data_IF_855926573694
#
_entry.id   IF_855926573694
#
_cell.length_a   1.000
_cell.length_b   1.000
_cell.length_c   1.000
_cell.angle_alpha   90.00
_cell.angle_beta   90.00
_cell.angle_gamma   90.00
#
_symmetry.space_group_name_H-M   'P 1'
#
loop_
_entity.id
_entity.type
_entity.pdbx_description
1 polymer ?
#
# COMPACT_ATOMS: atom_id res chain seq x y z
N UNK A 1 79.26 26.97 35.94
CA UNK A 1 78.45 26.40 36.36
C UNK A 1 77.50 27.64 37.14
N UNK A 2 75.81 27.92 36.93
CA UNK A 2 74.94 27.68 35.84
C UNK A 2 74.69 28.19 35.10
N UNK A 3 73.63 27.42 33.83
CA UNK A 3 72.94 27.75 32.87
C UNK A 3 71.86 28.72 32.84
N UNK A 4 71.68 29.07 31.21
CA UNK A 4 70.86 29.74 30.79
C UNK A 4 68.85 29.78 30.91
N UNK A 5 68.05 30.22 31.31
CA UNK A 5 66.68 29.70 30.71
C UNK A 5 66.17 31.12 29.72
N UNK A 6 65.90 30.86 28.00
CA UNK A 6 65.67 31.82 27.27
C UNK A 6 64.10 31.45 27.04
N UNK A 7 63.54 32.52 27.10
CA UNK A 7 62.24 32.78 27.04
C UNK A 7 61.71 32.75 25.50
N UNK A 8 61.26 31.69 25.36
CA UNK A 8 60.26 31.99 23.51
C UNK A 8 59.07 31.62 23.60
N UNK A 9 58.61 32.99 22.91
CA UNK A 9 57.15 32.89 22.70
C UNK A 9 56.52 31.92 21.61
N UNK A 10 55.88 30.96 22.62
CA UNK A 10 54.77 30.40 22.29
C UNK A 10 53.47 30.57 21.95
N UNK A 11 53.17 31.86 22.03
CA UNK A 11 51.70 32.41 22.12
C UNK A 11 51.12 32.63 20.31
N UNK A 12 52.18 32.62 19.23
CA UNK A 12 51.91 32.52 18.00
C UNK A 12 51.42 31.16 16.95
N UNK A 13 51.86 29.90 17.53
CA UNK A 13 51.09 28.99 16.98
C UNK A 13 50.10 28.25 17.74
N UNK A 14 50.25 29.06 18.75
CA UNK A 14 48.35 28.63 19.49
C UNK A 14 47.30 29.21 19.05
N UNK A 15 47.47 30.65 18.84
CA UNK A 15 46.01 30.75 18.02
C UNK A 15 45.74 30.22 16.78
N UNK A 16 46.76 30.31 15.59
CA UNK A 16 46.51 29.60 14.84
C UNK A 16 45.95 27.91 14.60
N UNK A 17 46.10 27.13 15.53
CA UNK A 17 45.52 25.91 15.72
C UNK A 17 44.54 25.91 16.29
N UNK A 18 43.98 26.67 17.30
CA UNK A 18 43.04 27.44 18.36
C UNK A 18 41.70 28.15 17.02
N UNK A 19 42.17 28.70 15.82
CA UNK A 19 40.95 29.31 14.92
C UNK A 19 40.55 28.23 13.74
N UNK A 20 42.10 27.06 13.58
CA UNK A 20 41.52 26.03 12.46
C UNK A 20 40.17 25.17 13.22
N UNK A 21 40.71 24.45 14.43
CA UNK A 21 39.47 23.94 15.05
C UNK A 21 38.29 24.28 15.27
N UNK A 22 38.54 25.88 15.63
CA UNK A 22 36.64 26.98 15.54
C UNK A 22 36.75 26.82 14.24
N UNK A 23 37.24 27.16 13.02
CA UNK A 23 36.02 26.83 12.08
C UNK A 23 36.07 25.56 11.20
N UNK A 24 37.04 24.23 11.64
CA UNK A 24 36.30 23.04 11.38
C UNK A 24 35.00 23.10 11.96
N UNK A 25 34.93 23.00 13.44
CA UNK A 25 33.24 22.97 14.41
C UNK A 25 32.20 23.71 13.16
N UNK A 26 32.86 25.01 13.13
CA UNK A 26 31.69 25.92 12.59
C UNK A 26 31.68 25.04 11.16
N UNK A 27 32.30 24.81 10.22
CA UNK A 27 31.77 23.99 8.61
C UNK A 27 31.04 23.04 9.21
N UNK A 28 31.58 22.29 10.01
CA UNK A 28 30.82 20.81 10.44
C UNK A 28 29.38 21.34 11.51
N UNK A 29 29.73 22.17 11.61
CA UNK A 29 27.97 22.53 12.26
C UNK A 29 27.09 23.42 11.29
N UNK A 30 27.68 24.17 10.42
CA UNK A 30 26.67 24.94 9.18
C UNK A 30 26.67 23.47 8.04
N UNK A 31 27.25 22.46 7.83
CA UNK A 31 27.11 21.27 7.39
C UNK A 31 25.85 20.35 7.55
N UNK A 32 26.33 19.93 8.83
CA UNK A 32 24.95 19.17 9.49
C UNK A 32 23.68 19.73 9.78
N UNK A 33 23.69 21.58 9.72
CA UNK A 33 22.62 22.36 9.49
C UNK A 33 22.02 22.21 7.98
N UNK A 34 23.09 22.65 7.39
CA UNK A 34 21.85 22.14 6.00
C UNK A 34 21.77 20.97 5.22
N UNK A 35 22.10 19.79 5.92
CA UNK A 35 21.74 18.48 5.71
C UNK A 35 20.36 18.23 6.97
N UNK A 36 20.30 18.87 7.45
CA UNK A 36 18.73 18.59 8.12
C UNK A 36 18.20 19.67 7.63
N UNK A 37 17.63 20.32 6.54
CA UNK A 37 17.10 21.06 5.82
C UNK A 37 16.72 20.51 4.54
N UNK A 38 17.87 19.56 3.85
CA UNK A 38 17.09 18.95 2.58
C UNK A 38 16.58 17.56 2.94
N UNK A 39 16.15 17.31 4.14
CA UNK A 39 15.32 15.55 4.18
C UNK A 39 14.14 15.89 3.87
N UNK A 40 13.58 15.04 2.84
CA UNK A 40 12.38 14.84 2.64
C UNK A 40 11.10 14.97 3.62
N UNK A 41 10.82 15.96 4.25
CA UNK A 41 9.80 16.25 5.22
C UNK A 41 8.53 15.44 5.02
N UNK A 42 8.62 14.56 5.97
CA UNK A 42 7.64 13.39 6.18
C UNK A 42 6.52 14.25 6.11
N UNK A 43 5.48 15.08 5.94
CA UNK A 43 4.13 15.86 6.07
C UNK A 43 3.59 14.92 7.24
N UNK A 44 3.12 15.16 8.69
CA UNK A 44 2.52 14.15 9.55
C UNK A 44 1.17 13.64 8.96
N UNK A 45 1.13 12.56 8.53
CA UNK A 45 -0.14 12.13 7.52
C UNK A 45 -1.54 12.30 8.51
N UNK A 46 -2.27 13.46 8.00
CA UNK A 46 -3.61 14.22 8.80
C UNK A 46 -4.71 12.45 8.78
N UNK A 47 -4.66 12.04 9.60
CA UNK A 47 -5.66 11.02 9.62
C UNK A 47 -7.24 11.92 10.03
N UNK A 48 -7.97 12.58 9.21
CA UNK A 48 -9.02 13.08 9.59
C UNK A 48 -10.46 12.23 9.49
N UNK A 49 -11.29 12.33 9.97
CA UNK A 49 -12.44 11.21 9.78
C UNK A 49 -13.17 11.10 8.38
N UNK A 50 -12.51 11.69 7.38
CA UNK A 50 -12.72 11.70 6.13
C UNK A 50 -11.85 10.70 5.01
N UNK A 51 -11.31 9.79 5.61
CA UNK A 51 -10.31 8.99 4.74
C UNK A 51 -8.72 9.50 5.32
N UNK A 52 -8.39 8.52 3.91
CA UNK A 52 -6.65 8.76 3.82
C UNK A 52 -6.03 9.52 2.77
N UNK A 53 -4.75 10.61 3.26
CA UNK A 53 -4.28 10.98 1.86
C UNK A 53 -2.86 9.91 1.60
N UNK A 54 -2.56 8.96 0.54
CA UNK A 54 -1.62 8.23 0.50
C UNK A 54 -0.70 9.36 -0.24
N UNK A 55 0.78 8.97 0.12
CA UNK A 55 2.01 9.81 -0.20
C UNK A 55 2.60 9.67 -1.70
N UNK A 56 1.30 9.09 -2.48
CA UNK A 56 1.29 8.88 -4.19
C UNK A 56 0.75 9.90 -4.95
N UNK A 57 0.95 10.57 -6.08
CA UNK A 57 0.28 10.93 -7.06
C UNK A 57 -0.40 9.79 -8.28
N UNK A 58 -1.31 10.18 -8.81
CA UNK A 58 -2.28 8.89 -8.83
C UNK A 58 -1.81 10.03 -11.07
N UNK A 59 -2.04 11.13 -10.99
CA UNK A 59 -1.74 11.54 -12.72
C UNK A 59 -2.46 11.56 -13.48
N UNK A 60 -2.26 10.95 -14.35
CA UNK A 60 -3.04 10.78 -15.84
C UNK A 60 -3.08 9.15 -16.12
N UNK A 61 -2.94 8.32 -15.02
CA UNK A 61 -2.75 6.78 -14.94
C UNK A 61 -3.90 6.36 -15.49
N UNK A 62 -5.02 6.47 -15.39
CA UNK A 62 -6.81 6.19 -15.34
C UNK A 62 -6.49 6.13 -17.10
N UNK A 63 -6.43 7.44 -17.37
CA UNK A 63 -6.14 7.72 -18.78
C UNK A 63 -5.46 6.35 -19.73
N UNK A 64 -3.80 6.52 -19.27
CA UNK A 64 -3.60 5.48 -19.75
C UNK A 64 -3.23 3.86 -19.61
N UNK A 65 -4.68 3.54 -18.67
CA UNK A 65 -4.91 2.28 -18.45
C UNK A 65 -6.76 2.51 -19.68
N UNK A 66 -6.77 3.70 -19.82
CA UNK A 66 -7.85 3.77 -21.08
C UNK A 66 -7.80 3.15 -22.29
N UNK A 67 -6.56 4.01 -22.55
CA UNK A 67 -6.02 4.17 -23.98
C UNK A 67 -5.26 2.75 -24.42
N UNK A 68 -4.84 2.17 -23.47
CA UNK A 68 -4.36 0.87 -23.21
C UNK A 68 -5.54 -0.51 -23.35
N UNK A 69 -6.64 0.09 -22.87
CA UNK A 69 -7.61 -0.82 -23.37
C UNK A 69 -7.51 -1.66 -21.75
N UNK A 70 -6.70 -1.83 -20.46
CA UNK A 70 -6.79 -2.80 -19.61
C UNK A 70 -8.13 -2.00 -19.03
N UNK A 71 -8.48 -0.48 -19.27
CA UNK A 71 -10.21 0.00 -18.82
C UNK A 71 -10.90 0.10 -19.80
N UNK A 72 -12.22 -0.63 -20.24
CA UNK A 72 -13.16 0.22 -20.87
C UNK A 72 -13.55 1.16 -20.12
N UNK A 73 -13.59 2.48 -20.23
CA UNK A 73 -14.12 3.24 -19.32
C UNK A 73 -15.65 3.25 -19.42
N UNK A 74 -16.53 3.13 -20.84
CA UNK A 74 -18.02 3.02 -19.98
C UNK A 74 -18.27 2.08 -19.49
N UNK A 75 -17.79 0.51 -19.53
CA UNK A 75 -18.23 -0.40 -18.44
C UNK A 75 -17.80 -0.23 -17.39
N UNK A 76 -16.53 0.82 -16.89
CA UNK A 76 -16.47 1.29 -15.47
C UNK A 76 -17.55 2.14 -15.35
N UNK A 77 -17.83 3.17 -15.85
CA UNK A 77 -18.46 3.56 -15.49
C UNK A 77 -20.11 3.08 -15.25
N UNK A 78 -20.55 2.61 -16.02
CA UNK A 78 -21.77 1.36 -15.93
C UNK A 78 -21.91 0.60 -14.78
N UNK A 79 -21.24 -0.26 -14.16
CA UNK A 79 -21.00 -0.94 -13.12
C UNK A 79 -21.18 0.10 -11.36
N UNK A 80 -21.26 1.40 -11.65
CA UNK A 80 -21.15 2.15 -10.67
C UNK A 80 -22.82 3.06 -11.02
N UNK A 81 -23.18 2.92 -12.32
CA UNK A 81 -24.57 3.68 -12.47
C UNK A 81 -25.87 3.70 -11.27
N UNK A 82 -25.90 2.47 -11.37
CA UNK A 82 -26.81 2.01 -10.14
C UNK A 82 -26.39 2.46 -8.64
N UNK A 83 -25.33 3.01 -8.56
CA UNK A 83 -25.01 3.47 -6.55
C UNK A 83 -24.54 4.94 -7.03
N UNK A 84 -25.27 6.06 -7.83
CA UNK A 84 -24.95 7.32 -7.69
C UNK A 84 -23.92 7.64 -8.93
N UNK A 85 -22.97 7.01 -9.28
CA UNK A 85 -22.37 7.19 -10.45
C UNK A 85 -20.83 7.39 -10.23
N UNK A 86 -20.33 7.84 -11.17
CA UNK A 86 -19.00 8.30 -10.43
C UNK A 86 -19.04 9.65 -9.58
N UNK A 87 -18.76 10.40 -8.99
CA UNK A 87 -18.28 11.61 -8.16
C UNK A 87 -17.08 12.48 -9.46
N UNK A 88 -17.16 13.45 -9.18
CA UNK A 88 -16.02 14.79 -9.91
C UNK A 88 -15.22 14.20 -9.78
N UNK A 89 -14.38 13.89 -8.69
CA UNK A 89 -13.07 13.14 -8.34
C UNK A 89 -12.70 12.18 -8.81
N UNK A 90 -13.39 11.16 -8.83
CA UNK A 90 -13.21 10.12 -9.10
C UNK A 90 -12.96 9.95 -11.02
N UNK A 91 -14.25 10.88 -11.25
CA UNK A 91 -13.88 10.87 -13.06
C UNK A 91 -12.67 11.59 -13.06
N UNK A 92 -11.84 12.46 -12.24
CA UNK A 92 -10.34 13.20 -12.64
C UNK A 92 -9.57 11.78 -12.35
N UNK A 93 -9.34 11.30 -11.20
CA UNK A 93 -8.83 9.76 -11.24
C UNK A 93 -8.95 9.45 -12.84
N UNK A 94 -9.99 9.03 -13.48
CA UNK A 94 -10.23 8.03 -14.32
C UNK A 94 -9.61 8.73 -16.01
N UNK A 95 -10.46 10.30 -15.89
CA UNK A 95 -9.86 10.80 -17.28
C UNK A 95 -9.01 11.95 -17.30
N UNK A 96 -8.64 12.39 -16.16
CA UNK A 96 -7.77 13.68 -15.38
C UNK A 96 -5.87 13.74 -15.84
N UNK A 97 -5.21 14.33 -15.59
CA UNK A 97 -3.65 14.04 -15.76
C UNK A 97 -3.56 15.03 -14.46
N UNK A 98 -4.25 16.35 -14.08
CA UNK A 98 -3.32 16.75 -13.03
C UNK A 98 -4.48 16.39 -11.46
N UNK A 99 -3.94 14.98 -11.60
CA UNK A 99 -4.52 14.46 -9.76
C UNK A 99 -3.77 14.96 -8.97
N UNK A 100 -4.16 15.44 -7.62
CA UNK A 100 -3.38 15.38 -6.12
C UNK A 100 -3.08 14.14 -5.80
N UNK A 101 -2.45 14.19 -4.72
CA UNK A 101 -1.76 12.50 -3.71
C UNK A 101 -3.60 11.90 -3.74
N UNK A 102 -3.18 10.50 -3.95
CA UNK A 102 -4.60 9.52 -3.80
C UNK A 102 -5.51 9.47 -2.75
N UNK A 103 -6.74 9.97 -2.56
CA UNK A 103 -7.29 10.54 -1.27
C UNK A 103 -8.08 8.79 -1.77
N UNK A 104 -7.72 8.43 -0.22
CA UNK A 104 -8.95 6.82 -0.39
C UNK A 104 -9.62 7.05 1.39
N UNK A 105 -11.65 7.08 0.51
CA UNK A 105 -12.00 7.42 2.06
C UNK A 105 -13.03 5.62 1.87
N UNK A 106 -14.14 5.80 3.15
CA UNK A 106 -14.75 4.66 3.41
C UNK A 106 -15.82 4.64 1.83
N UNK A 107 -15.88 5.92 1.39
CA UNK A 107 -17.00 6.16 0.34
C UNK A 107 -16.48 5.81 -0.76
N UNK A 108 -15.29 6.03 -1.17
CA UNK A 108 -14.33 5.33 -2.59
C UNK A 108 -13.68 4.41 -2.67
N UNK A 109 -13.50 3.34 -1.59
CA UNK A 109 -12.34 2.43 -1.02
C UNK A 109 -13.21 1.18 -2.27
N UNK A 110 -13.95 1.12 -2.38
CA UNK A 110 -14.23 0.22 -3.55
C UNK A 110 -13.86 0.57 -5.10
N UNK A 111 -13.93 1.73 -5.39
CA UNK A 111 -13.56 2.83 -6.91
C UNK A 111 -12.20 2.42 -6.64
N UNK A 112 -11.68 3.12 -5.88
CA UNK A 112 -10.02 3.38 -5.53
C UNK A 112 -9.45 1.38 -5.91
N UNK A 113 -9.68 0.12 -5.12
CA UNK A 113 -9.45 -0.36 -5.44
C UNK A 113 -9.32 -1.48 -6.90
N UNK A 114 -10.90 -1.00 -7.89
CA UNK A 114 -10.57 -1.30 -9.16
C UNK A 114 -9.81 -0.60 -9.44
N UNK A 115 -9.57 0.68 -9.27
CA UNK A 115 -8.56 1.26 -10.76
C UNK A 115 -7.45 0.71 -9.93
N UNK A 116 -7.15 0.47 -8.79
CA UNK A 116 -6.00 -0.38 -8.39
C UNK A 116 -5.20 -1.48 -8.91
N UNK A 117 -6.47 -2.90 -8.98
CA UNK A 117 -6.85 -3.90 -9.73
C UNK A 117 -6.30 -3.98 -11.09
N UNK A 118 -7.38 -2.51 -12.05
CA UNK A 118 -6.67 -2.56 -13.33
C UNK A 118 -5.20 -2.39 -13.17
N UNK A 119 -4.68 -1.33 -12.55
CA UNK A 119 -3.22 -1.26 -12.56
C UNK A 119 -2.57 -2.49 -12.46
N UNK A 120 -2.43 -2.96 -11.10
CA UNK A 120 -1.88 -4.00 -11.12
C UNK A 120 -1.72 -5.17 -11.55
N UNK A 121 -2.92 -5.13 -12.57
CA UNK A 121 -3.14 -6.65 -13.67
C UNK A 121 -2.64 -6.05 -14.95
N UNK A 122 -2.87 -4.72 -15.54
CA UNK A 122 -2.64 -4.28 -16.40
C UNK A 122 -0.65 -3.83 -16.69
N UNK A 123 -0.26 -3.10 -15.22
CA UNK A 123 0.91 -2.99 -15.20
C UNK A 123 2.00 -4.02 -15.41
N UNK A 124 3.45 -3.83 -16.21
CA UNK A 124 4.51 -4.96 -16.88
C UNK A 124 5.14 -5.20 -15.30
N UNK A 125 4.96 -6.24 -15.12
CA UNK A 125 6.09 -6.74 -13.30
C UNK A 125 6.33 -8.08 -13.49
N UNK A 126 7.92 -8.26 -12.89
CA UNK A 126 8.22 -9.47 -12.89
C UNK A 126 7.25 -10.65 -11.99
N UNK A 127 6.95 -10.05 -10.55
CA UNK A 127 6.05 -10.75 -10.24
C UNK A 127 4.48 -11.59 -10.29
N UNK A 128 4.15 -10.90 -11.78
CA UNK A 128 3.38 -11.44 -12.55
C UNK A 128 3.76 -12.78 -13.77
N UNK A 129 4.90 -12.13 -14.03
CA UNK A 129 5.42 -12.86 -15.05
C UNK A 129 6.33 -14.35 -14.80
N UNK A 130 7.25 -14.31 -13.48
CA UNK A 130 8.10 -15.26 -12.91
C UNK A 130 7.68 -15.42 -11.87
N UNK A 131 6.52 -14.52 -10.69
CA UNK A 131 5.75 -15.21 -9.41
C UNK A 131 5.37 -16.52 -9.02
N UNK A 132 4.71 -16.47 -8.13
CA UNK A 132 4.25 -17.97 -8.10
C UNK A 132 2.68 -18.32 -8.51
N UNK A 133 2.27 -17.39 -9.14
CA UNK A 133 1.19 -17.55 -10.10
C UNK A 133 0.78 -18.28 -11.25
N UNK A 134 2.83 -18.12 -11.76
CA UNK A 134 3.30 -18.79 -12.89
C UNK A 134 3.22 -20.14 -12.78
N UNK A 135 3.43 -20.68 -11.76
CA UNK A 135 3.45 -22.08 -10.84
C UNK A 135 2.22 -22.75 -11.21
N UNK A 136 0.57 -22.34 -11.10
CA UNK A 136 -0.12 -22.52 -11.26
C UNK A 136 -1.28 -22.57 -12.15
N UNK A 137 -1.46 -24.08 -13.00
CA UNK A 137 -2.25 -24.40 -13.61
C UNK A 137 -2.70 -22.77 -15.17
N UNK A 138 -3.82 -22.37 -15.48
CA UNK A 138 -3.90 -21.40 -16.36
C UNK A 138 -4.08 -20.34 -15.22
N UNK A 139 -3.14 -19.07 -15.75
CA UNK A 139 -3.21 -17.75 -14.71
C UNK A 139 -4.78 -17.44 -14.74
N UNK A 140 -5.38 -17.08 -16.19
CA UNK A 140 -6.65 -16.60 -17.08
C UNK A 140 -7.63 -16.90 -15.92
N UNK A 141 -7.85 -18.43 -14.78
CA UNK A 141 -8.59 -18.83 -13.77
C UNK A 141 -8.97 -17.73 -12.34
N UNK A 142 -7.81 -17.02 -12.32
CA UNK A 142 -7.47 -16.51 -11.19
C UNK A 142 -8.75 -15.68 -10.83
N UNK A 143 -9.10 -15.19 -9.53
CA UNK A 143 -10.25 -13.90 -9.55
C UNK A 143 -9.58 -12.69 -9.65
N UNK A 144 -8.07 -12.53 -9.32
CA UNK A 144 -7.63 -11.63 -10.16
C UNK A 144 -7.70 -10.66 -11.51
N UNK A 145 -7.70 -12.42 -12.25
CA UNK A 145 -7.67 -12.27 -14.08
C UNK A 145 -8.77 -12.08 -14.59
N UNK A 146 -9.45 -13.64 -14.31
CA UNK A 146 -10.86 -13.57 -14.71
C UNK A 146 -11.90 -13.33 -14.63
N UNK A 147 -12.04 -12.49 -12.98
CA UNK A 147 -12.68 -11.89 -12.39
C UNK A 147 -12.81 -10.07 -13.32
N UNK A 148 -11.72 -9.87 -14.04
CA UNK A 148 -11.40 -8.38 -14.56
C UNK A 148 -12.14 -8.58 -15.54
N UNK A 149 -13.45 -8.17 -15.93
CA UNK A 149 -14.34 -8.05 -17.39
C UNK A 149 -14.66 -6.41 -17.81
N UNK A 150 -13.85 -5.60 -17.28
CA UNK A 150 -13.89 -4.16 -17.66
C UNK A 150 -12.70 -3.83 -18.36
N UNK A 151 -12.36 -4.54 -19.01
CA UNK A 151 -11.55 -4.20 -20.87
C UNK A 151 -12.14 -4.28 -22.21
N UNK A 152 -11.08 -3.63 -22.64
CA UNK A 152 -11.29 -3.78 -24.07
C UNK A 152 -10.66 -5.11 -24.52
N UNK A 153 -10.97 -6.32 -24.80
CA UNK A 153 -10.69 -7.38 -25.16
C UNK A 153 -10.79 -7.88 -23.56
N UNK A 154 -10.16 -8.92 -23.46
CA UNK A 154 -9.94 -10.16 -22.17
C UNK A 154 -9.03 -9.62 -21.54
N UNK A 155 -9.04 -9.63 -20.10
CA UNK A 155 -8.02 -9.20 -19.24
C UNK A 155 -6.32 -9.62 -19.62
N UNK A 156 -6.61 -11.08 -20.18
CA UNK A 156 -5.01 -11.68 -20.42
C UNK A 156 -4.38 -10.97 -21.57
N UNK A 157 -5.37 -10.02 -22.45
CA UNK A 157 -4.53 -9.47 -23.37
C UNK A 157 -3.89 -8.08 -22.86
N UNK A 158 -4.12 -7.84 -21.68
CA UNK A 158 -3.27 -6.99 -20.61
C UNK A 158 -2.69 -7.37 -19.57
N UNK A 159 -2.42 -8.55 -18.96
CA UNK A 159 -1.77 -9.15 -18.10
C UNK A 159 -0.50 -8.87 -18.09
N UNK A 160 0.09 -7.95 -17.28
CA UNK A 160 1.67 -7.32 -17.07
C UNK A 160 2.07 -7.11 -18.49
N UNK A 161 1.80 -5.88 -19.03
CA UNK A 161 1.79 -5.81 -20.41
C UNK A 161 2.27 -4.68 -20.91
N UNK A 162 1.45 -3.76 -19.74
CA UNK A 162 1.67 -2.27 -20.69
C UNK A 162 3.13 -1.17 -19.57
N UNK A 163 3.36 -0.73 -19.66
CA UNK A 163 4.73 0.16 -18.70
C UNK A 163 4.06 1.55 -18.88
N UNK A 164 3.35 1.68 -17.59
CA UNK A 164 2.76 2.48 -17.14
C UNK A 164 3.46 3.45 -16.29
N UNK A 165 4.79 3.19 -15.58
CA UNK A 165 6.10 3.80 -15.05
C UNK A 165 6.75 2.52 -14.86
N UNK A 166 8.16 2.91 -14.37
CA UNK A 166 9.30 2.25 -14.88
C UNK A 166 9.44 2.54 -13.07
N UNK A 167 9.87 0.52 -12.85
CA UNK A 167 11.05 0.54 -11.68
C UNK A 167 12.21 0.02 -11.97
N UNK A 168 13.08 0.74 -10.71
CA UNK A 168 14.45 0.24 -10.86
C UNK A 168 14.54 -0.85 -10.47
N UNK A 169 15.65 -1.90 -10.79
CA UNK A 169 16.11 -2.94 -10.32
C UNK A 169 15.71 -3.02 -8.54
N UNK A 170 16.09 -1.80 -7.56
CA UNK A 170 16.11 -1.98 -6.51
C UNK A 170 14.58 -1.49 -6.06
N UNK A 171 13.54 -0.97 -6.88
CA UNK A 171 12.12 -0.85 -6.91
C UNK A 171 11.79 -1.88 -6.80
N UNK A 172 11.58 -2.79 -7.59
CA UNK A 172 10.91 -4.01 -7.96
C UNK A 172 11.32 -5.01 -7.20
N UNK A 173 12.99 -4.92 -6.35
CA UNK A 173 13.24 -5.49 -5.53
C UNK A 173 12.79 -5.50 -4.28
N UNK A 174 12.35 -4.06 -4.19
CA UNK A 174 11.79 -4.15 -2.86
C UNK A 174 10.07 -4.17 -2.83
N UNK A 175 9.30 -3.98 -4.17
CA UNK A 175 7.85 -3.89 -4.06
C UNK A 175 7.58 -5.73 -3.74
N UNK A 176 8.91 -6.88 -4.54
CA UNK A 176 8.72 -8.21 -4.21
C UNK A 176 8.88 -8.64 -2.28
N UNK A 177 10.17 -7.78 -1.93
CA UNK A 177 10.04 -8.16 -0.75
C UNK A 177 9.11 -7.56 0.36
N UNK A 178 8.66 -6.77 -0.25
CA UNK A 178 6.80 -5.80 0.96
C UNK A 178 5.96 -7.09 0.70
N UNK A 179 5.62 -6.89 -0.32
CA UNK A 179 4.68 -7.92 -1.11
C UNK A 179 4.33 -9.65 -0.20
N UNK A 180 5.38 -10.26 0.11
CA UNK A 180 5.36 -11.31 0.74
C UNK A 180 4.90 -11.24 2.10
N UNK A 181 5.29 -10.20 2.33
CA UNK A 181 4.72 -9.69 4.03
C UNK A 181 3.36 -9.39 3.87
N UNK A 182 2.29 -9.19 3.05
CA UNK A 182 1.75 -8.00 3.04
C UNK A 182 0.03 -9.46 2.86
N UNK A 183 -0.49 -9.48 3.35
CA UNK A 183 -2.06 -10.31 3.79
C UNK A 183 -3.29 -9.40 4.22
N UNK A 184 -4.14 -10.34 3.58
CA UNK A 184 -5.62 -9.69 3.88
C UNK A 184 -6.61 -10.92 4.48
N UNK A 185 -7.68 -10.55 5.64
CA UNK A 185 -8.13 -11.06 5.82
C UNK A 185 -9.18 -12.39 5.47
N UNK A 186 -9.05 -12.16 4.04
CA UNK A 186 -9.94 -12.98 3.17
C UNK A 186 -9.09 -14.35 2.37
N UNK A 187 -7.79 -14.67 2.87
CA UNK A 187 -6.98 -16.02 2.44
C UNK A 187 -5.60 -15.77 3.04
N UNK A 188 -5.19 -16.79 2.62
CA UNK A 188 -3.60 -17.46 3.40
C UNK A 188 -3.03 -17.10 1.92
N UNK A 189 -3.21 -16.13 0.94
CA UNK A 189 -2.27 -15.76 0.10
C UNK A 189 -1.53 -14.32 0.46
N UNK A 190 -0.28 -14.05 0.41
CA UNK A 190 0.56 -12.53 0.69
C UNK A 190 0.49 -12.15 -0.97
N UNK A 191 0.64 -10.39 -1.04
CA UNK A 191 0.57 -9.79 -1.99
C UNK A 191 1.56 -10.23 -3.32
N UNK A 192 2.37 -11.32 -3.01
CA UNK A 192 3.27 -11.54 -4.21
C UNK A 192 2.16 -12.85 -4.95
N UNK A 193 1.31 -12.85 -4.03
CA UNK A 193 0.35 -13.94 -4.96
C UNK A 193 -1.01 -13.52 -5.06
N UNK A 194 -0.86 -12.57 -5.83
CA UNK A 194 -2.22 -11.26 -6.55
C UNK A 194 -2.98 -12.56 -7.05
N UNK A 195 -4.10 -13.47 -6.40
CA UNK A 195 -4.64 -14.56 -7.21
C UNK A 195 -6.38 -13.87 -6.78
N UNK A 196 -6.57 -12.64 -6.30
CA UNK A 196 -8.03 -12.08 -5.79
C UNK A 196 -7.79 -10.81 -6.36
N UNK A 197 -9.09 -9.81 -6.79
CA UNK A 197 -9.14 -8.55 -6.88
C UNK A 197 -8.16 -7.56 -5.99
N UNK A 198 -8.14 -7.56 -4.37
CA UNK A 198 -7.40 -7.44 -3.63
C UNK A 198 -5.92 -7.42 -3.55
N UNK A 199 -6.12 -8.76 -3.55
CA UNK A 199 -4.41 -9.18 -4.05
C UNK A 199 -3.76 -7.94 -5.03
N UNK A 200 -4.05 -8.18 -6.16
CA UNK A 200 -3.47 -7.42 -7.48
C UNK A 200 -4.03 -5.40 -7.39
N UNK A 201 -4.82 -5.94 -6.17
CA UNK A 201 -5.27 -3.89 -6.11
C UNK A 201 -4.08 -3.46 -5.18
N UNK A 202 -3.76 -4.44 -4.69
CA UNK A 202 -2.17 -3.76 -3.27
C UNK A 202 -1.13 -3.91 -4.17
N UNK A 203 -0.86 -4.95 -5.14
CA UNK A 203 0.52 -5.25 -5.77
C UNK A 203 0.50 -3.90 -6.55
N UNK A 204 -0.62 -3.40 -7.50
CA UNK A 204 -0.18 -2.36 -8.08
C UNK A 204 -0.44 -1.20 -7.30
N UNK A 205 -0.65 -0.78 -6.22
CA UNK A 205 -0.49 0.27 -5.13
C UNK A 205 0.52 0.38 -4.87
N UNK A 206 1.46 -0.91 -4.69
CA UNK A 206 3.38 -1.21 -4.27
C UNK A 206 4.17 -0.42 -5.69
N UNK A 207 3.74 -1.09 -6.68
CA UNK A 207 4.46 -0.77 -7.82
C UNK A 207 4.06 0.95 -8.04
N UNK A 208 2.97 1.08 -7.80
CA UNK A 208 2.95 2.77 -7.24
C UNK A 208 3.44 3.55 -6.94
N UNK A 209 3.74 3.32 -5.74
CA UNK A 209 4.58 3.96 -4.58
C UNK A 209 6.12 3.73 -4.68
N UNK A 210 6.42 2.25 -4.86
CA UNK A 210 7.76 2.05 -5.62
C UNK A 210 8.44 3.05 -6.21
N UNK A 211 7.70 3.36 -7.59
CA UNK A 211 7.85 4.17 -8.26
C UNK A 211 7.65 5.57 -8.28
N UNK A 212 7.34 5.89 -7.38
CA UNK A 212 7.32 7.16 -6.33
C UNK A 212 8.52 7.86 -5.59
N UNK A 213 9.22 6.45 -5.05
CA UNK A 213 10.50 6.24 -4.15
C UNK A 213 10.62 6.41 -2.96
N UNK A 214 8.96 5.70 -2.51
CA UNK A 214 8.73 5.29 -0.99
C UNK A 214 9.41 3.93 -0.90
N UNK A 215 9.75 4.61 0.54
CA UNK A 215 10.80 3.63 1.09
C UNK A 215 9.52 2.31 1.65
N UNK A 216 10.30 1.58 2.15
CA UNK A 216 9.38 0.42 2.72
C UNK A 216 8.36 0.54 3.95
N UNK A 217 9.26 1.26 4.87
CA UNK A 217 7.69 1.95 6.21
C UNK A 217 6.98 2.50 5.61
N UNK A 218 7.36 3.34 4.51
CA UNK A 218 6.01 3.61 4.03
C UNK A 218 4.85 2.88 3.01
N UNK A 219 5.37 2.18 2.38
CA UNK A 219 4.99 0.85 1.76
C UNK A 219 3.89 0.39 2.64
N UNK A 220 4.33 -0.40 3.66
CA UNK A 220 3.75 -1.02 5.34
C UNK A 220 2.86 -0.04 5.75
N UNK A 221 2.89 1.04 6.07
CA UNK A 221 1.90 2.01 6.17
C UNK A 221 0.94 2.55 5.21
N UNK A 222 1.16 2.55 4.02
CA UNK A 222 0.03 2.82 3.02
C UNK A 222 -0.60 1.49 2.82
N UNK A 223 -0.35 0.57 3.07
CA UNK A 223 -1.10 -0.66 2.96
C UNK A 223 -1.66 -1.39 4.18
N UNK A 224 -1.28 -0.77 5.04
CA UNK A 224 -2.39 -0.99 6.29
C UNK A 224 -3.12 -0.20 6.38
N UNK A 225 -3.22 1.18 6.11
CA UNK A 225 -4.44 2.13 5.75
C UNK A 225 -5.01 1.82 4.84
N UNK A 226 -4.87 1.16 3.69
CA UNK A 226 -5.55 0.40 2.56
C UNK A 226 -6.56 -0.08 2.99
N UNK A 227 -5.65 -1.32 3.13
CA UNK A 227 -6.47 -2.91 3.86
C UNK A 227 -7.77 -2.48 4.98
N UNK A 228 -7.21 -1.67 5.69
CA UNK A 228 -8.21 -0.99 6.94
C UNK A 228 -9.28 -0.24 6.49
N UNK A 229 -9.44 -0.01 5.04
CA UNK A 229 -10.70 0.75 4.47
C UNK A 229 -11.21 -0.72 3.69
N UNK A 230 -10.12 -1.60 3.33
CA UNK A 230 -11.43 -2.21 2.40
C UNK A 230 -11.59 -3.69 3.28
N UNK A 231 -11.03 -3.86 4.55
CA UNK A 231 -11.74 -4.68 5.77
C UNK A 231 -12.14 -3.85 7.17
N UNK A 232 -13.26 -3.12 7.21
CA UNK A 232 -12.89 -2.42 8.06
C UNK A 232 -13.60 -3.26 9.37
N UNK A 233 -14.02 -4.16 9.36
CA UNK A 233 -14.52 -4.91 10.81
C UNK A 233 -13.38 -5.77 10.89
N UNK A 234 -12.84 -6.30 9.92
CA UNK A 234 -11.85 -7.37 10.92
C UNK A 234 -10.22 -6.31 11.28
N UNK A 235 -10.19 -5.20 11.17
CA UNK A 235 -9.04 -4.28 10.82
C UNK A 235 -9.32 -3.45 12.80
N UNK A 236 -10.74 -3.61 12.81
CA UNK A 236 -11.64 -3.20 13.83
C UNK A 236 -11.49 -4.28 14.92
N UNK A 237 -11.80 -5.46 14.67
CA UNK A 237 -11.24 -6.81 14.95
C UNK A 237 -10.04 -6.82 15.70
N UNK A 238 -8.72 -6.88 14.97
CA UNK A 238 -7.31 -6.59 14.84
C UNK A 238 -7.14 -5.77 16.10
N UNK A 239 -7.64 -4.52 16.27
CA UNK A 239 -7.26 -3.23 16.64
C UNK A 239 -8.28 -3.76 18.53
N UNK A 240 -8.94 -4.45 18.62
CA UNK A 240 -9.87 -4.75 19.85
C UNK A 240 -8.52 -5.89 20.71
N UNK A 241 -8.05 -6.66 19.49
CA UNK A 241 -6.88 -7.90 19.82
C UNK A 241 -5.85 -7.28 20.88
N UNK A 242 -5.18 -6.31 19.93
CA UNK A 242 -3.71 -5.67 20.74
C UNK A 242 -4.17 -4.84 22.02
N UNK A 243 -5.42 -3.83 21.89
CA UNK A 243 -5.72 -3.29 22.96
C UNK A 243 -6.34 -4.43 24.11
N UNK A 244 -6.93 -5.51 23.91
CA UNK A 244 -7.08 -6.71 24.67
C UNK A 244 -5.78 -6.71 25.65
N UNK A 245 -4.28 -6.95 24.90
CA UNK A 245 -3.05 -7.06 25.00
C UNK A 245 -2.41 -5.55 26.00
N UNK A 246 -2.89 -4.55 26.47
CA UNK A 246 -2.70 -3.53 26.81
C UNK A 246 -1.80 -2.79 25.50
N UNK A 247 -1.36 -3.13 24.80
CA UNK A 247 -1.03 -2.34 22.99
C UNK A 247 -1.66 -1.17 22.78
N UNK A 248 -1.41 -0.35 22.25
CA UNK A 248 -1.68 0.54 20.95
C UNK A 248 -1.32 0.27 19.32
N UNK A 249 -2.13 0.16 18.42
CA UNK A 249 -2.00 -0.09 17.24
C UNK A 249 -1.05 0.90 16.85
N UNK A 250 -0.83 2.27 17.17
CA UNK A 250 -0.08 2.84 16.39
C UNK A 250 2.04 2.60 17.21
N UNK A 251 1.81 2.04 17.92
CA UNK A 251 3.35 1.53 18.59
C UNK A 251 3.56 0.06 17.78
N UNK A 252 2.41 -0.68 17.13
CA UNK A 252 3.02 -1.42 16.49
C UNK A 252 3.36 -1.70 15.17
N UNK A 253 4.47 -2.48 14.89
CA UNK A 253 5.14 -2.67 13.16
C UNK A 253 3.57 -2.89 12.31
N UNK A 254 3.66 -2.12 11.61
CA UNK A 254 2.69 -2.11 10.05
C UNK A 254 2.76 -3.24 9.49
N UNK A 255 4.53 -3.82 9.01
CA UNK A 255 4.35 -5.27 8.76
C UNK A 255 4.43 -6.24 9.82
N UNK A 256 3.77 -6.14 10.95
CA UNK A 256 3.32 -7.53 11.93
C UNK A 256 2.16 -6.90 11.73
N UNK A 257 1.15 -6.56 11.98
CA UNK A 257 -0.29 -6.28 12.09
C UNK A 257 -0.44 -6.54 10.09
N UNK A 258 -0.03 -6.12 9.08
CA UNK A 258 -0.22 -7.05 7.94
C UNK A 258 0.10 -8.37 7.69
N UNK A 259 0.81 -9.02 8.72
CA UNK A 259 1.63 -10.41 8.40
C UNK A 259 0.76 -11.54 8.65
N UNK A 260 1.03 -12.90 8.00
CA UNK A 260 0.55 -14.15 8.23
C UNK A 260 -0.55 -14.42 9.71
N UNK A 261 -0.41 -14.03 10.93
CA UNK A 261 -0.80 -14.13 12.03
C UNK A 261 -1.48 -13.29 12.19
N UNK A 262 -2.24 -12.37 11.48
CA UNK A 262 -3.03 -11.27 11.95
C UNK A 262 -3.98 -11.10 11.08
N UNK A 263 -3.47 -10.40 9.66
CA UNK A 263 -3.96 -10.10 8.57
C UNK A 263 -4.04 -11.76 7.48
N UNK A 264 -3.91 -12.76 7.79
CA UNK A 264 -4.12 -13.49 6.71
C UNK A 264 -5.53 -14.44 7.16
N UNK A 265 -6.54 -14.88 6.43
CA UNK A 265 -7.70 -15.60 7.03
C UNK A 265 -7.82 -16.68 7.90
N UNK A 266 -6.57 -17.24 7.97
CA UNK A 266 -6.11 -18.10 8.86
C UNK A 266 -5.79 -17.62 10.36
N UNK A 267 -5.11 -16.46 10.22
CA UNK A 267 -4.30 -15.69 11.47
C UNK A 267 -5.62 -14.84 12.18
N UNK A 268 -6.44 -14.26 11.24
CA UNK A 268 -7.13 -13.32 11.93
C UNK A 268 -8.46 -13.95 12.17
N UNK A 269 -9.06 -15.31 11.53
CA UNK A 269 -9.92 -16.35 12.44
C UNK A 269 -9.54 -16.81 14.15
N UNK A 270 -7.95 -16.74 14.29
CA UNK A 270 -7.49 -17.26 15.55
C UNK A 270 -7.70 -16.26 16.49
N UNK A 271 -7.22 -14.64 15.53
CA UNK A 271 -7.23 -13.56 16.54
C UNK A 271 -8.74 -13.50 17.44
N UNK A 272 -10.11 -13.65 16.11
CA UNK A 272 -11.10 -13.05 16.13
C UNK A 272 -11.52 -13.89 17.54
N UNK A 273 -11.13 -15.55 17.35
CA UNK A 273 -11.50 -15.89 18.38
C UNK A 273 -11.04 -16.31 19.88
N UNK A 274 -10.44 -14.95 19.60
CA UNK A 274 -9.78 -14.45 21.53
C UNK A 274 -10.04 -13.30 21.65
N UNK A 275 -11.26 -12.45 20.96
CA UNK A 275 -11.89 -10.86 21.19
C UNK A 275 -12.77 -11.43 21.41
N UNK A 276 -13.73 -10.86 22.31
CA UNK A 276 -15.53 -10.97 22.56
C UNK A 276 -16.00 -9.96 21.42
N UNK A 277 -16.73 -10.76 20.67
CA UNK A 277 -17.30 -10.54 19.73
C UNK A 277 -18.38 -8.93 20.33
N UNK A 278 -18.73 -7.90 19.50
CA UNK A 278 -19.74 -7.16 19.99
C UNK A 278 -20.60 -7.22 19.33
N UNK A 279 -22.19 -7.69 19.80
CA UNK A 279 -22.78 -8.38 20.02
C UNK A 279 -23.63 -6.86 18.40
N UNK A 280 -23.90 -7.22 17.34
CA UNK A 280 -24.10 -6.22 16.37
C UNK A 280 -26.21 -5.76 16.87
N UNK A 281 -26.18 -5.20 17.73
CA UNK A 281 -27.63 -4.58 17.65
C UNK A 281 -28.29 -4.30 16.21
N UNK A 282 -28.76 -5.31 15.40
CA UNK A 282 -29.37 -4.92 14.29
C UNK A 282 -30.15 -5.86 14.01
N UNK A 283 -32.13 -5.71 14.22
CA UNK A 283 -32.99 -5.81 14.67
C UNK A 283 -33.54 -6.84 13.55
N UNK A 284 -34.25 -7.78 13.72
CA UNK A 284 -35.31 -8.51 13.44
C UNK A 284 -36.13 -8.79 11.97
N UNK A 285 -36.40 -9.75 11.49
CA UNK A 285 -37.55 -9.89 10.43
C UNK A 285 -36.74 -9.77 8.77
N UNK A 286 -36.43 -10.71 8.54
CA UNK A 286 -38.10 -12.23 8.01
C UNK A 286 -37.37 -13.58 8.18
N UNK A 287 -37.82 -14.75 8.13
CA UNK A 287 -38.02 -15.82 8.07
C UNK A 287 -38.78 -15.78 6.39
N UNK A 288 -38.17 -16.79 5.50
CA UNK A 288 -39.33 -17.82 4.92
C UNK A 288 -38.43 -19.51 5.10
N UNK A 289 -38.83 -20.09 5.44
CA UNK A 289 -39.06 -21.63 5.28
C UNK A 289 -40.11 -21.58 4.21
N UNK A 290 -40.05 -22.42 3.20
CA UNK A 290 -39.63 -23.94 3.21
C UNK A 290 -39.37 -23.82 1.59
N UNK A 291 -38.27 -25.23 1.02
CA UNK A 291 -38.64 -26.39 1.04
C UNK A 291 -37.28 -27.27 0.49
N UNK A 292 -36.53 -27.85 1.12
CA UNK A 292 -35.21 -29.00 1.02
C UNK A 292 -36.39 -30.23 0.35
N UNK A 293 -35.94 -30.73 -0.92
CA UNK A 293 -34.40 -31.64 -0.75
C UNK A 293 -33.96 -31.59 -1.63
N UNK A 294 -32.54 -32.09 -1.63
CA UNK A 294 -31.55 -32.78 -2.42
C UNK A 294 -30.42 -32.81 -3.01
N UNK A 295 -29.12 -33.09 -2.40
CA UNK A 295 -28.17 -33.07 -2.72
C UNK A 295 -27.37 -32.54 -4.26
N UNK A 296 -25.61 -32.99 -3.57
CA UNK A 296 -25.05 -32.25 -4.49
C UNK A 296 -24.05 -31.64 -3.90
N UNK A 297 -23.07 -31.54 -3.14
CA UNK A 297 -21.87 -32.16 -3.57
C UNK A 297 -20.77 -31.47 -4.02
N UNK A 298 -19.57 -31.21 -2.42
CA UNK A 298 -18.45 -30.40 -2.78
C UNK A 298 -17.69 -31.02 -3.70
N UNK A 299 -16.85 -30.51 -5.05
CA UNK A 299 -16.15 -31.30 -5.94
C UNK A 299 -15.52 -30.04 -6.42
N UNK A 300 -14.34 -30.22 -6.05
CA UNK A 300 -13.15 -29.92 -7.38
C UNK A 300 -12.49 -28.17 -7.48
#
# INVERSE_FOLDING_TARGET
>A
MENEIKQKDSLLPASILASTIILAMVWLYTSGAQDRQNQPQTQPQQKTSEGIVLPVRWGDLGKKMINAGVIDAKRFEEIYANRGGLTKETKELLYGENNGNLKVTSENSGIILNLLWALGLGAKNDILEAGPMTQYGDIGNFASTGGWTITKGGAMDHYSKHVFFELTPEQQALVENVSKNIYRPCCNNPTHFPDCNHGMAMLGLLELLASRGANEKQMYQAALQVNSLWFPEEYSTIARYFASKNQTLSAIDPKEILGLDYSSASGFRRIAALVPQVKSQGGSGCGLEEEQPKSGGCGL
#
